data_IF_854348190747
#
_entry.id   IF_854348190747
#
_cell.length_a   1.000
_cell.length_b   1.000
_cell.length_c   1.000
_cell.angle_alpha   90.00
_cell.angle_beta   90.00
_cell.angle_gamma   90.00
#
_symmetry.space_group_name_H-M   'P 1'
#
loop_
_entity.id
_entity.type
_entity.pdbx_description
1 polymer ?
#
# COMPACT_ATOMS: atom_id res chain seq x y z
N UNK A 1 34.43 -20.43 -23.42
CA UNK A 1 32.73 -19.65 -23.68
C UNK A 1 32.59 -18.99 -24.94
N UNK A 2 31.76 -18.82 -25.65
CA UNK A 2 31.44 -17.98 -26.59
C UNK A 2 30.96 -16.89 -26.04
N UNK A 3 31.72 -15.63 -27.08
CA UNK A 3 30.64 -14.27 -26.85
C UNK A 3 29.51 -14.20 -26.74
N UNK A 4 28.23 -14.75 -27.64
CA UNK A 4 27.06 -14.77 -27.99
C UNK A 4 26.54 -15.14 -26.49
N UNK A 5 27.16 -16.45 -25.47
CA UNK A 5 26.31 -16.70 -24.66
C UNK A 5 26.96 -15.99 -23.35
N UNK A 6 28.11 -15.12 -23.25
CA UNK A 6 27.87 -14.32 -22.57
C UNK A 6 27.16 -13.08 -22.78
N UNK A 7 26.53 -12.50 -23.57
CA UNK A 7 25.91 -11.30 -23.65
C UNK A 7 24.50 -11.86 -23.57
N UNK A 8 24.17 -13.01 -24.08
CA UNK A 8 22.75 -13.00 -23.36
C UNK A 8 22.39 -13.50 -22.37
N UNK A 9 23.60 -13.93 -21.52
CA UNK A 9 23.92 -14.01 -20.04
C UNK A 9 23.79 -12.71 -19.69
N UNK A 10 24.80 -11.54 -19.79
CA UNK A 10 24.62 -9.92 -19.10
C UNK A 10 22.90 -9.55 -19.63
N UNK A 11 22.66 -9.98 -20.79
CA UNK A 11 21.54 -8.94 -20.90
C UNK A 11 20.32 -9.49 -20.04
N UNK A 12 20.51 -11.02 -19.72
CA UNK A 12 19.00 -11.48 -18.71
C UNK A 12 19.91 -11.08 -17.40
N UNK A 13 20.94 -10.74 -17.18
CA UNK A 13 21.12 -10.00 -15.47
C UNK A 13 20.55 -8.76 -15.65
N UNK A 14 21.05 -8.36 -16.59
CA UNK A 14 20.42 -6.48 -16.57
C UNK A 14 18.84 -6.50 -16.37
N UNK A 15 18.44 -7.51 -17.03
CA UNK A 15 16.83 -7.47 -17.22
C UNK A 15 16.01 -7.86 -15.98
N UNK A 16 16.77 -8.94 -15.06
CA UNK A 16 16.13 -9.22 -14.22
C UNK A 16 16.49 -8.09 -12.67
N UNK A 17 17.78 -7.33 -13.01
CA UNK A 17 17.68 -6.34 -12.31
C UNK A 17 17.19 -5.49 -12.37
N UNK A 18 16.42 -4.62 -13.65
CA UNK A 18 15.83 -3.90 -13.75
C UNK A 18 14.09 -4.00 -12.69
N UNK A 19 13.85 -5.62 -13.32
CA UNK A 19 12.81 -6.24 -13.12
C UNK A 19 12.53 -6.17 -11.62
N UNK A 20 13.21 -6.53 -11.14
CA UNK A 20 13.87 -6.56 -9.10
C UNK A 20 13.23 -5.26 -8.88
N UNK A 21 14.30 -3.95 -9.34
CA UNK A 21 14.29 -2.60 -8.77
C UNK A 21 12.64 -2.08 -9.43
N UNK A 22 12.11 -2.08 -10.48
CA UNK A 22 10.87 -1.87 -10.47
C UNK A 22 9.53 -2.49 -9.81
N UNK A 23 10.03 -4.12 -9.07
CA UNK A 23 8.68 -4.46 -8.47
C UNK A 23 9.11 -3.58 -6.77
N UNK A 24 10.62 -3.62 -6.55
CA UNK A 24 10.12 -2.55 -5.62
C UNK A 24 9.89 -1.04 -5.45
N UNK A 25 10.15 -0.26 -6.17
CA UNK A 25 9.34 0.90 -6.42
C UNK A 25 8.02 0.99 -6.53
N UNK A 26 7.27 -0.04 -7.41
CA UNK A 26 5.84 -0.41 -6.84
C UNK A 26 5.67 -0.95 -5.36
N UNK A 27 5.91 -1.58 -5.04
CA UNK A 27 5.57 -2.08 -3.62
C UNK A 27 6.08 -0.94 -2.71
N UNK A 28 6.41 0.47 -2.57
CA UNK A 28 6.92 1.13 -2.13
C UNK A 28 5.97 2.40 -2.22
N UNK A 29 5.84 2.32 -3.95
CA UNK A 29 4.44 2.96 -3.85
C UNK A 29 3.47 2.88 -3.83
N UNK A 30 2.75 1.40 -3.79
CA UNK A 30 1.22 0.70 -3.05
C UNK A 30 1.53 1.52 -1.18
N UNK A 31 2.48 1.04 -0.68
CA UNK A 31 2.25 1.48 0.56
C UNK A 31 2.56 3.12 1.12
N UNK A 32 3.25 3.77 0.30
CA UNK A 32 2.75 5.43 0.01
C UNK A 32 1.31 5.62 0.06
N UNK A 33 0.62 5.18 -0.70
CA UNK A 33 -0.07 5.18 -1.20
C UNK A 33 -1.70 5.01 -0.73
N UNK A 34 -1.50 3.90 0.42
CA UNK A 34 -1.92 2.99 1.29
C UNK A 34 -2.55 4.20 2.63
N UNK A 35 -0.66 4.19 3.27
CA UNK A 35 -0.25 5.14 4.39
C UNK A 35 -0.88 6.89 4.10
N UNK A 36 -1.25 7.08 2.77
CA UNK A 36 -1.43 8.93 2.46
C UNK A 36 -3.44 8.37 2.46
N UNK A 37 -3.63 7.70 2.02
CA UNK A 37 -4.90 7.04 2.19
C UNK A 37 -5.82 7.06 3.32
N UNK A 38 -5.10 6.12 4.21
CA UNK A 38 -5.29 6.34 5.85
C UNK A 38 -5.51 7.78 6.62
N UNK A 39 -4.31 8.29 5.83
CA UNK A 39 -3.72 9.93 6.91
C UNK A 39 -5.18 10.71 6.41
N UNK A 40 -5.56 10.60 5.22
CA UNK A 40 -6.76 11.60 5.02
C UNK A 40 -8.03 10.74 5.41
N UNK A 41 -7.97 9.82 6.09
CA UNK A 41 -9.39 9.42 6.37
C UNK A 41 -9.97 10.27 7.68
N UNK A 42 -11.21 10.21 7.39
CA UNK A 42 -11.55 11.20 8.80
C UNK A 42 -12.79 10.35 9.13
N UNK A 43 -12.43 9.56 10.42
CA UNK A 43 -13.08 8.82 11.15
C UNK A 43 -13.93 9.38 11.60
N UNK A 44 -14.82 8.42 12.00
CA UNK A 44 -16.82 8.80 12.98
C UNK A 44 -15.65 8.63 14.07
N UNK A 45 -16.42 10.33 14.51
CA UNK A 45 -16.01 10.89 15.79
C UNK A 45 -16.79 10.71 16.82
N UNK A 46 -16.48 9.93 18.33
CA UNK A 46 -17.50 9.89 19.10
C UNK A 46 -17.10 11.11 20.17
N UNK A 47 -17.97 12.16 19.95
CA UNK A 47 -18.20 13.27 21.42
C UNK A 47 -18.22 13.32 22.73
N UNK A 48 -18.98 12.15 23.39
CA UNK A 48 -19.73 11.50 24.51
C UNK A 48 -20.57 12.10 24.76
N UNK A 49 -20.93 13.39 24.10
CA UNK A 49 -22.44 14.15 23.79
C UNK A 49 -23.45 12.84 24.05
N UNK A 50 -24.45 13.26 24.50
CA UNK A 50 -25.85 12.70 24.57
C UNK A 50 -26.14 11.52 25.45
N UNK A 51 -25.47 10.84 25.89
CA UNK A 51 -25.58 9.81 26.83
C UNK A 51 -25.45 8.70 25.92
N UNK A 52 -26.19 7.29 27.13
CA UNK A 52 -26.12 6.08 26.64
C UNK A 52 -26.64 5.94 25.16
N UNK A 53 -27.69 6.17 24.71
CA UNK A 53 -28.12 6.22 23.64
C UNK A 53 -27.67 7.12 22.31
N UNK A 54 -26.61 7.89 22.51
CA UNK A 54 -26.00 8.14 21.85
C UNK A 54 -24.83 7.56 21.33
N UNK A 55 -24.48 6.88 22.22
CA UNK A 55 -23.29 5.53 22.27
C UNK A 55 -23.59 4.77 21.29
N UNK A 56 -24.88 4.18 21.28
CA UNK A 56 -25.32 3.35 20.69
C UNK A 56 -25.45 3.71 18.91
N UNK A 57 -26.19 4.75 18.84
CA UNK A 57 -26.49 5.41 17.54
C UNK A 57 -25.11 5.58 16.83
N UNK A 58 -23.76 5.75 17.87
CA UNK A 58 -22.72 5.84 16.92
C UNK A 58 -21.84 4.75 16.98
N UNK A 59 -22.48 3.54 17.58
CA UNK A 59 -21.53 1.70 17.38
C UNK A 59 -22.33 1.71 15.93
N UNK A 60 -23.81 1.77 15.87
CA UNK A 60 -24.86 1.43 15.04
C UNK A 60 -24.02 2.03 13.45
N UNK A 61 -23.74 3.45 13.47
CA UNK A 61 -23.02 3.84 12.55
C UNK A 61 -21.71 3.46 12.10
N UNK A 62 -20.46 2.67 13.14
CA UNK A 62 -19.78 1.98 13.00
C UNK A 62 -19.78 0.64 11.97
N UNK A 63 -21.18 0.06 12.05
CA UNK A 63 -21.46 -1.12 11.96
C UNK A 63 -22.22 -1.75 10.68
N UNK A 64 -22.03 -0.82 9.74
CA UNK A 64 -22.59 -0.51 8.40
C UNK A 64 -21.44 -0.10 7.33
#
# INVERSE_FOLDING_TARGET
MNVMAATVTAQTNVKTQRDLEKREREVLAAGTRDLTSFNNQNPLKFHGDGGPAAADLWLQAMEK
#
